data_IF_154736890249
#
_entry.id   IF_154736890249
#
_cell.length_a   1.000
_cell.length_b   1.000
_cell.length_c   1.000
_cell.angle_alpha   90.00
_cell.angle_beta   90.00
_cell.angle_gamma   90.00
#
_symmetry.space_group_name_H-M   'P 1'
#
loop_
_entity.id
_entity.type
_entity.pdbx_description
1 polymer ?
#
# COMPACT_ATOMS: atom_id res chain seq x y z
N UNK A 1 -40.18 -12.75 2.99
CA UNK A 1 -39.45 -12.99 3.79
C UNK A 1 -37.83 -12.85 3.18
N UNK A 2 -37.28 -11.79 3.96
CA UNK A 2 -36.05 -11.14 3.50
C UNK A 2 -35.00 -11.11 3.68
N UNK A 3 -34.01 -12.32 3.04
CA UNK A 3 -32.80 -13.34 3.91
C UNK A 3 -31.65 -11.92 3.83
N UNK A 4 -31.37 -11.20 4.72
CA UNK A 4 -29.94 -10.75 4.76
C UNK A 4 -28.78 -11.34 4.95
N UNK A 5 -28.13 -11.48 3.91
CA UNK A 5 -26.94 -12.42 4.12
C UNK A 5 -26.23 -11.24 4.42
N UNK A 6 -25.95 -11.91 6.15
CA UNK A 6 -24.53 -11.25 7.00
C UNK A 6 -23.57 -11.37 5.99
N UNK A 7 -23.20 -9.83 5.85
CA UNK A 7 -21.98 -10.05 4.94
C UNK A 7 -20.65 -10.44 6.30
N UNK A 8 -19.95 -11.56 6.48
CA UNK A 8 -19.19 -11.35 7.35
C UNK A 8 -18.42 -10.19 7.81
N UNK A 9 -18.31 -9.50 8.93
CA UNK A 9 -18.03 -8.20 9.23
C UNK A 9 -16.54 -8.62 8.84
N UNK A 10 -15.86 -7.85 8.11
CA UNK A 10 -14.22 -8.07 8.00
C UNK A 10 -13.71 -8.54 9.13
N UNK A 11 -13.86 -9.64 9.76
CA UNK A 11 -12.83 -10.21 10.98
C UNK A 11 -11.61 -9.95 10.75
N UNK A 12 -11.18 -8.89 11.55
CA UNK A 12 -9.70 -8.24 11.38
C UNK A 12 -8.74 -9.41 12.08
N UNK A 13 -8.82 -10.46 11.66
CA UNK A 13 -7.27 -11.20 11.44
C UNK A 13 -6.13 -10.51 10.68
N UNK A 14 -5.17 -10.54 12.09
CA UNK A 14 -3.95 -9.31 11.68
C UNK A 14 -3.23 -9.95 11.19
N UNK A 15 -3.58 -9.69 9.53
CA UNK A 15 -2.68 -9.75 8.32
C UNK A 15 -1.20 -8.81 8.59
N UNK A 16 -1.37 -7.99 8.93
CA UNK A 16 -0.27 -7.17 9.04
C UNK A 16 -0.87 -6.20 7.81
N UNK A 17 0.42 -5.11 7.49
CA UNK A 17 0.61 -3.96 6.22
C UNK A 17 1.85 -4.05 5.74
N UNK A 18 1.84 -4.19 4.46
CA UNK A 18 2.33 -4.40 3.76
C UNK A 18 2.83 -2.50 3.32
N UNK A 19 3.94 -2.37 3.51
CA UNK A 19 4.38 -0.76 3.19
C UNK A 19 5.41 -0.50 1.90
N UNK A 20 4.91 0.71 1.07
CA UNK A 20 5.94 1.14 0.18
C UNK A 20 6.84 2.52 1.20
N UNK A 21 7.65 2.44 1.06
CA UNK A 21 8.63 3.65 1.73
C UNK A 21 9.45 3.93 0.78
N UNK A 22 10.27 5.24 0.87
CA UNK A 22 11.18 5.81 -0.06
C UNK A 22 10.82 6.97 -0.95
N UNK A 23 12.07 7.31 -1.65
CA UNK A 23 11.64 8.27 -2.57
C UNK A 23 12.15 8.04 -3.93
N UNK A 24 12.22 8.93 -4.85
CA UNK A 24 12.27 9.34 -6.26
C UNK A 24 14.32 9.35 -6.32
N UNK A 25 15.10 9.87 -5.31
CA UNK A 25 16.20 9.79 -5.13
C UNK A 25 16.91 8.57 -4.39
N UNK A 26 16.16 8.01 -3.16
CA UNK A 26 17.18 6.95 -2.89
C UNK A 26 16.49 5.66 -3.92
N UNK A 27 15.02 5.49 -4.29
CA UNK A 27 14.47 4.33 -4.79
C UNK A 27 13.39 3.82 -3.66
N UNK A 28 12.09 3.63 -3.85
CA UNK A 28 11.15 2.76 -3.46
C UNK A 28 11.20 1.39 -2.74
N UNK A 29 11.31 1.47 -1.48
CA UNK A 29 11.31 -0.27 -1.12
C UNK A 29 9.67 -0.75 -0.91
N UNK A 30 9.46 -1.53 -0.88
CA UNK A 30 8.40 -2.21 0.21
C UNK A 30 8.99 -3.56 1.07
N UNK A 31 8.05 -3.42 1.74
CA UNK A 31 8.48 -4.48 3.13
C UNK A 31 7.06 -5.03 4.02
N UNK A 32 6.65 -5.90 4.57
CA UNK A 32 5.70 -6.36 5.44
C UNK A 32 5.80 -5.80 6.74
N UNK A 33 4.97 -5.24 7.78
CA UNK A 33 5.35 -5.48 9.05
C UNK A 33 4.12 -6.33 9.28
N UNK A 34 4.28 -7.39 9.98
CA UNK A 34 3.71 -8.19 11.19
C UNK A 34 2.55 -7.20 11.66
N UNK A 35 1.28 -7.85 12.14
CA UNK A 35 0.28 -7.66 12.20
C UNK A 35 0.12 -7.10 14.25
N UNK A 36 1.42 -7.50 14.81
CA UNK A 36 1.85 -6.78 16.13
C UNK A 36 2.61 -5.40 16.28
N UNK A 37 2.89 -5.27 14.69
CA UNK A 37 3.70 -4.03 14.66
C UNK A 37 5.25 -4.51 15.26
N UNK A 38 5.46 -5.61 16.06
CA UNK A 38 6.97 -5.63 16.10
C UNK A 38 7.94 -6.64 15.38
N UNK A 39 7.46 -6.46 14.26
CA UNK A 39 8.30 -7.46 12.85
C UNK A 39 7.83 -7.22 11.61
N UNK A 40 9.53 -6.77 10.95
CA UNK A 40 9.28 -6.31 9.80
C UNK A 40 9.77 -7.45 8.79
N UNK A 41 9.61 -7.80 7.69
CA UNK A 41 9.71 -8.64 6.58
C UNK A 41 11.18 -7.90 5.66
N UNK A 42 11.40 -9.21 5.02
CA UNK A 42 12.40 -8.62 3.93
C UNK A 42 12.28 -7.42 3.48
N UNK A 43 12.79 -6.38 2.75
CA UNK A 43 12.69 -5.28 2.21
C UNK A 43 13.10 -5.51 0.53
N UNK A 44 11.95 -5.30 -0.24
CA UNK A 44 12.01 -5.97 -2.03
C UNK A 44 12.43 -4.51 -2.25
N UNK A 45 13.34 -4.21 -3.37
CA UNK A 45 13.55 -2.87 -3.83
C UNK A 45 15.29 -2.81 -3.44
N UNK A 46 15.92 -1.83 -4.12
CA UNK A 46 15.14 -0.34 -4.27
C UNK A 46 14.30 -0.50 -6.04
N UNK A 47 13.30 0.18 -6.12
CA UNK A 47 12.48 0.63 -7.54
C UNK A 47 12.63 1.81 -7.75
N UNK A 48 13.00 2.27 -8.91
CA UNK A 48 12.94 3.42 -9.67
C UNK A 48 11.78 4.23 -9.79
N UNK A 49 10.55 3.50 -9.72
CA UNK A 49 9.26 4.10 -10.07
C UNK A 49 8.68 3.67 -8.95
N UNK A 50 7.60 4.54 -8.53
CA UNK A 50 6.38 4.32 -7.68
C UNK A 50 5.63 3.64 -8.31
N UNK A 51 5.33 3.52 -9.32
CA UNK A 51 4.27 2.87 -9.58
C UNK A 51 4.79 1.36 -10.01
N UNK A 52 5.89 0.84 -9.99
CA UNK A 52 6.68 -0.57 -9.72
C UNK A 52 6.78 -1.20 -8.45
N UNK A 53 6.84 -0.08 -7.45
CA UNK A 53 7.08 -0.59 -6.23
C UNK A 53 5.51 -0.53 -5.48
N UNK A 54 4.40 0.19 -6.32
CA UNK A 54 3.25 -0.26 -5.58
C UNK A 54 2.63 -1.30 -6.15
N UNK A 55 2.56 -1.79 -7.48
CA UNK A 55 2.30 -3.23 -8.47
C UNK A 55 3.23 -4.40 -7.19
N UNK A 56 4.86 -4.01 -6.75
CA UNK A 56 5.21 -5.37 -5.85
C UNK A 56 4.60 -5.35 -4.68
N UNK A 57 4.15 -4.19 -4.29
CA UNK A 57 3.18 -4.06 -2.89
C UNK A 57 1.79 -5.20 -2.97
N UNK A 58 0.94 -4.64 -4.04
CA UNK A 58 -0.16 -5.97 -4.08
C UNK A 58 0.28 -6.69 -4.73
N UNK A 59 1.33 -7.01 -5.37
CA UNK A 59 2.15 -8.50 -5.97
C UNK A 59 2.37 -9.51 -4.48
N UNK A 60 3.33 -8.77 -3.67
CA UNK A 60 3.93 -9.60 -2.41
C UNK A 60 2.49 -9.89 -1.11
N UNK A 61 1.75 -9.03 -1.17
CA UNK A 61 0.31 -9.06 -0.65
C UNK A 61 -0.75 -10.13 -1.05
N UNK A 62 -0.86 -10.23 -2.52
CA UNK A 62 -1.47 -11.29 -3.23
C UNK A 62 -1.42 -12.89 -3.11
N UNK A 63 0.23 -12.99 -3.60
CA UNK A 63 1.29 -14.04 -3.89
C UNK A 63 1.56 -15.07 -2.33
N UNK A 64 1.96 -13.76 -1.30
CA UNK A 64 2.97 -14.30 -0.38
C UNK A 64 1.38 -14.42 1.27
N UNK A 65 0.65 -13.60 1.23
CA UNK A 65 -0.14 -13.41 2.31
C UNK A 65 -1.86 -13.07 2.04
N UNK A 66 -1.94 -13.47 0.53
CA UNK A 66 -3.44 -14.47 -0.19
C UNK A 66 -4.18 -12.92 0.04
N UNK A 67 -3.65 -11.56 0.14
CA UNK A 67 -4.73 -10.84 -0.66
C UNK A 67 -5.08 -10.03 1.01
N UNK A 68 -4.67 -10.39 2.06
CA UNK A 68 -5.28 -10.09 3.66
C UNK A 68 -4.19 -9.10 4.47
N UNK A 69 -3.57 -8.82 3.57
CA UNK A 69 -2.65 -7.42 4.30
C UNK A 69 -3.61 -6.46 4.05
N UNK A 70 -3.00 -5.60 4.90
CA UNK A 70 -3.13 -3.75 4.51
C UNK A 70 -1.91 -3.51 3.47
N UNK A 71 -2.32 -2.42 2.75
CA UNK A 71 -1.05 -1.99 1.76
C UNK A 71 -1.04 -0.71 2.13
N UNK A 72 0.10 -0.19 2.42
CA UNK A 72 0.01 1.02 2.70
C UNK A 72 1.22 1.69 1.66
N UNK A 73 0.70 3.33 0.98
CA UNK A 73 1.31 4.17 -0.15
C UNK A 73 2.20 4.94 0.28
N UNK A 74 3.41 4.99 0.48
CA UNK A 74 4.06 6.59 0.80
C UNK A 74 3.40 7.77 -0.17
N UNK A 75 3.55 8.84 0.22
CA UNK A 75 2.62 9.96 -0.63
C UNK A 75 3.70 10.19 -1.87
N UNK A 76 4.86 10.21 -1.56
CA UNK A 76 6.21 10.13 -2.95
C UNK A 76 6.05 9.31 -3.53
N UNK A 77 5.56 7.71 -3.66
CA UNK A 77 5.67 6.61 -4.47
C UNK A 77 4.07 7.07 -5.26
N UNK A 78 2.96 7.58 -4.61
CA UNK A 78 1.55 8.05 -5.37
C UNK A 78 2.19 8.87 -6.06
N UNK A 79 2.76 10.14 -5.73
CA UNK A 79 2.88 11.56 -6.83
C UNK A 79 3.93 10.61 -7.92
N UNK A 80 5.12 9.86 -7.43
CA UNK A 80 5.63 9.38 -8.79
C UNK A 80 5.01 8.48 -9.92
N UNK A 81 3.76 7.66 -9.27
CA UNK A 81 2.99 7.04 -9.97
C UNK A 81 2.11 7.71 -10.59
N UNK A 82 1.56 8.48 -10.31
CA UNK A 82 0.47 9.24 -10.79
C UNK A 82 0.95 11.07 -11.03
N UNK A 83 2.07 10.98 -11.98
CA UNK A 83 2.61 12.32 -11.94
C UNK A 83 1.26 13.54 -12.34
N UNK A 84 0.59 13.18 -12.82
CA UNK A 84 -0.77 14.07 -13.41
C UNK A 84 -2.24 14.46 -12.88
N UNK A 85 -2.46 13.71 -11.30
CA UNK A 85 -2.94 14.23 -10.29
C UNK A 85 -1.90 15.26 -9.88
N UNK A 86 -1.90 16.17 -10.46
CA UNK A 86 -1.28 17.38 -9.74
C UNK A 86 -2.24 17.88 -8.89
N UNK A 87 -2.12 18.07 -7.17
CA UNK A 87 -2.50 18.81 -6.52
C UNK A 87 -4.08 19.79 -6.74
N UNK A 88 -5.13 18.88 -6.51
CA UNK A 88 -6.09 20.03 -7.10
C UNK A 88 -6.08 21.42 -6.09
N UNK A 89 -5.39 22.45 -6.80
CA UNK A 89 -4.97 23.61 -6.87
C UNK A 89 -6.36 24.06 -6.23
N UNK A 90 -6.73 23.92 -4.67
CA UNK A 90 -8.35 24.54 -4.44
C UNK A 90 -8.04 25.60 -5.12
N UNK A 91 -9.44 26.06 -6.10
CA UNK A 91 -9.53 27.27 -7.03
C UNK A 91 -10.44 28.01 -5.99
N UNK A 92 -9.52 28.74 -5.09
CA UNK A 92 -9.94 29.81 -3.90
C UNK A 92 -9.37 30.70 -3.53
N UNK A 93 -8.03 30.99 -3.45
CA UNK A 93 -7.47 32.10 -3.24
C UNK A 93 -6.98 33.09 -4.27
N UNK A 94 -7.96 33.98 -4.85
CA UNK A 94 -8.13 35.40 -5.22
C UNK A 94 -8.27 36.63 -4.24
#
# INVERSE_FOLDING_TARGET
MSHIIPFPARRSDRHGTVHVFGDRIEGFTVSHESASGDSWGGAIGPFDRGQDAIAAAYALNRDEYGGQCDVFICDAARTDACPDVGFATYPGEF
#
